data_IF_417535743242
#
_entry.id   IF_417535743242
#
_cell.length_a   1.000
_cell.length_b   1.000
_cell.length_c   1.000
_cell.angle_alpha   90.00
_cell.angle_beta   90.00
_cell.angle_gamma   90.00
#
_symmetry.space_group_name_H-M   'P 1'
#
loop_
_entity.id
_entity.type
_entity.pdbx_description
1 polymer ?
#
# COMPACT_ATOMS: atom_id res chain seq x y z
N UNK A 1 1.63 -25.59 -10.90
CA UNK A 1 0.39 -25.86 -10.27
C UNK A 1 -1.29 -26.00 -10.64
N UNK A 2 -1.41 -24.93 -11.37
CA UNK A 2 -2.90 -25.15 -11.90
C UNK A 2 -3.52 -26.42 -12.45
N UNK A 3 -2.05 -27.08 -12.93
CA UNK A 3 -2.83 -28.51 -13.95
C UNK A 3 -2.59 -29.74 -12.56
N UNK A 4 -2.23 -29.55 -11.27
CA UNK A 4 -2.58 -30.54 -10.36
C UNK A 4 -3.75 -30.26 -9.47
N UNK A 5 -4.40 -29.18 -9.37
CA UNK A 5 -6.09 -28.59 -8.92
C UNK A 5 -7.15 -29.40 -9.79
N UNK A 6 -6.89 -29.16 -11.28
CA UNK A 6 -7.47 -29.64 -12.28
C UNK A 6 -8.01 -31.13 -12.23
N UNK A 7 -6.81 -31.92 -11.91
CA UNK A 7 -7.50 -33.36 -11.70
C UNK A 7 -7.57 -33.86 -10.27
N UNK A 8 -8.05 -33.18 -9.39
CA UNK A 8 -8.27 -33.63 -7.84
C UNK A 8 -9.54 -33.31 -7.86
N UNK A 9 -10.05 -32.23 -8.61
CA UNK A 9 -11.74 -31.89 -8.47
C UNK A 9 -11.97 -32.91 -9.66
N UNK A 10 -11.56 -33.27 -10.37
CA UNK A 10 -12.05 -34.06 -11.65
C UNK A 10 -12.42 -35.72 -10.93
N UNK A 11 -11.34 -36.28 -10.15
CA UNK A 11 -11.69 -37.17 -9.02
C UNK A 11 -12.71 -37.16 -8.10
N UNK A 12 -12.99 -36.33 -7.79
CA UNK A 12 -14.08 -35.98 -6.63
C UNK A 12 -15.21 -36.16 -7.36
N UNK A 13 -15.51 -35.63 -8.36
CA UNK A 13 -16.65 -35.57 -9.19
C UNK A 13 -17.26 -37.01 -9.54
N UNK A 14 -16.05 -37.44 -9.98
CA UNK A 14 -16.50 -39.10 -10.45
C UNK A 14 -16.60 -40.16 -9.20
N UNK A 15 -16.00 -39.48 -8.28
CA UNK A 15 -16.11 -40.40 -6.70
C UNK A 15 -17.71 -40.25 -6.14
N UNK A 16 -18.31 -39.00 -6.58
CA UNK A 16 -19.74 -39.00 -5.89
C UNK A 16 -20.40 -39.28 -7.22
N UNK A 17 -20.39 -39.40 -8.61
CA UNK A 17 -20.95 -40.21 -9.90
C UNK A 17 -21.26 -41.47 -9.22
N UNK A 18 -19.94 -42.30 -8.53
CA UNK A 18 -20.03 -43.74 -8.80
C UNK A 18 -20.97 -43.98 -7.16
N UNK A 19 -20.60 -43.44 -6.48
CA UNK A 19 -21.38 -43.46 -4.74
C UNK A 19 -23.34 -43.41 -5.37
N UNK A 20 -23.54 -42.94 -6.09
CA UNK A 20 -25.31 -42.73 -6.19
C UNK A 20 -25.76 -43.82 -7.29
N UNK A 21 -25.46 -44.75 -7.39
CA UNK A 21 -25.89 -45.63 -8.67
C UNK A 21 -26.11 -45.27 -9.62
N UNK A 22 -26.06 -46.08 -10.72
CA UNK A 22 -26.05 -45.23 -12.23
C UNK A 22 -26.63 -45.19 -12.97
N UNK A 23 -27.30 -43.81 -13.34
CA UNK A 23 -28.46 -43.32 -13.73
C UNK A 23 -28.95 -43.86 -15.22
N UNK A 24 -29.97 -43.93 -15.60
CA UNK A 24 -30.37 -44.81 -16.80
C UNK A 24 -29.49 -44.05 -18.10
N UNK A 25 -28.99 -44.45 -19.24
CA UNK A 25 -28.43 -43.37 -20.09
C UNK A 25 -28.74 -42.24 -20.80
N UNK A 26 -30.14 -41.55 -20.97
CA UNK A 26 -29.91 -40.50 -21.10
C UNK A 26 -29.82 -39.76 -20.02
N UNK A 27 -29.94 -40.03 -18.52
CA UNK A 27 -29.79 -39.49 -17.55
C UNK A 27 -28.05 -39.00 -17.30
N UNK A 28 -27.20 -39.73 -17.54
CA UNK A 28 -26.03 -39.96 -17.48
C UNK A 28 -25.24 -38.53 -18.44
N UNK A 29 -26.16 -38.51 -19.94
CA UNK A 29 -25.30 -37.60 -20.90
C UNK A 29 -25.90 -36.06 -20.28
N UNK A 30 -27.19 -35.82 -19.56
CA UNK A 30 -27.61 -34.47 -18.75
C UNK A 30 -26.46 -34.26 -18.07
N UNK A 31 -26.59 -35.30 -16.60
CA UNK A 31 -25.61 -35.18 -15.94
C UNK A 31 -24.40 -34.20 -16.20
N UNK A 32 -23.44 -35.46 -17.15
CA UNK A 32 -21.98 -34.86 -17.86
C UNK A 32 -22.46 -33.61 -18.75
N UNK A 33 -23.24 -32.85 -19.24
CA UNK A 33 -23.44 -31.66 -19.58
C UNK A 33 -23.14 -30.74 -18.47
N UNK A 34 -23.71 -30.87 -17.27
CA UNK A 34 -24.25 -30.07 -16.18
C UNK A 34 -22.52 -30.02 -15.52
N UNK A 35 -21.62 -31.25 -15.54
CA UNK A 35 -20.43 -31.47 -14.72
C UNK A 35 -19.52 -30.53 -16.00
N UNK A 36 -19.85 -30.49 -17.26
CA UNK A 36 -18.54 -29.81 -18.41
C UNK A 36 -18.85 -28.39 -18.01
N UNK A 37 -20.21 -27.99 -18.10
CA UNK A 37 -20.57 -26.48 -17.54
C UNK A 37 -20.37 -25.89 -16.55
N UNK A 38 -20.04 -26.52 -15.70
CA UNK A 38 -19.51 -26.25 -14.14
C UNK A 38 -18.26 -26.00 -13.97
N UNK A 39 -17.38 -27.19 -14.64
CA UNK A 39 -15.79 -27.22 -14.54
C UNK A 39 -15.42 -25.54 -15.86
N UNK A 40 -16.22 -25.48 -17.14
CA UNK A 40 -16.03 -24.75 -17.51
C UNK A 40 -16.28 -23.01 -17.18
N UNK A 41 -17.33 -22.93 -16.06
CA UNK A 41 -16.96 -21.50 -15.47
C UNK A 41 -16.23 -21.12 -14.35
N UNK A 42 -15.87 -22.46 -13.65
CA UNK A 42 -14.88 -22.52 -12.78
C UNK A 42 -13.38 -22.33 -13.53
N UNK A 43 -12.99 -22.85 -14.41
CA UNK A 43 -11.84 -22.89 -15.72
C UNK A 43 -11.67 -21.48 -15.88
N UNK A 44 -12.95 -20.89 -16.36
CA UNK A 44 -13.41 -18.90 -16.45
C UNK A 44 -13.04 -18.37 -15.64
N UNK A 45 -13.53 -18.56 -14.36
CA UNK A 45 -13.70 -18.09 -13.47
C UNK A 45 -11.81 -17.93 -12.67
N UNK A 46 -11.09 -19.01 -12.85
CA UNK A 46 -9.90 -18.94 -11.84
C UNK A 46 -8.92 -18.64 -13.28
N UNK A 47 -9.40 -18.70 -14.51
CA UNK A 47 -8.15 -18.11 -15.78
C UNK A 47 -8.69 -16.08 -15.59
N UNK A 48 -9.79 -15.84 -15.11
CA UNK A 48 -9.79 -14.86 -15.07
C UNK A 48 -9.24 -14.38 -13.79
N UNK A 49 -9.46 -14.70 -12.72
CA UNK A 49 -8.72 -14.47 -11.63
C UNK A 49 -7.13 -14.24 -11.90
N UNK A 50 -6.70 -15.61 -12.49
CA UNK A 50 -5.38 -15.37 -12.66
C UNK A 50 -4.86 -14.85 -13.53
N UNK A 51 -5.54 -14.09 -14.87
CA UNK A 51 -5.03 -13.17 -15.82
C UNK A 51 -5.12 -11.61 -15.51
N UNK A 52 -5.84 -11.54 -14.36
CA UNK A 52 -5.72 -10.21 -13.63
C UNK A 52 -5.28 -9.94 -12.18
N UNK A 53 -4.54 -10.87 -11.33
CA UNK A 53 -4.04 -10.84 -10.29
C UNK A 53 -2.75 -11.02 -10.97
N UNK A 54 -2.42 -11.81 -11.41
CA UNK A 54 -0.96 -12.22 -12.33
C UNK A 54 0.22 -11.09 -12.64
N UNK A 55 -0.42 -10.33 -13.51
CA UNK A 55 0.16 -9.06 -13.57
C UNK A 55 0.43 -8.32 -13.09
N UNK A 56 -0.61 -8.25 -11.91
CA UNK A 56 -0.73 -7.30 -10.58
C UNK A 56 0.49 -7.81 -9.52
N UNK A 57 0.53 -8.89 -9.19
CA UNK A 57 1.21 -9.90 -8.42
C UNK A 57 2.59 -9.53 -9.01
N UNK A 58 2.77 -10.24 -10.56
CA UNK A 58 4.21 -11.04 -10.86
C UNK A 58 4.91 -9.10 -11.42
N UNK A 59 4.36 -8.47 -11.47
CA UNK A 59 5.14 -6.61 -12.10
C UNK A 59 5.14 -6.42 -10.97
N UNK A 60 4.34 -6.22 -10.28
CA UNK A 60 4.48 -5.00 -8.83
C UNK A 60 6.04 -6.50 -7.37
N UNK A 61 5.46 -7.55 -7.67
CA UNK A 61 6.57 -8.58 -6.70
C UNK A 61 7.93 -8.25 -7.39
N UNK A 62 8.13 -8.46 -8.65
CA UNK A 62 9.39 -8.44 -9.58
C UNK A 62 9.98 -6.59 -9.11
N UNK A 63 9.43 -5.60 -9.21
CA UNK A 63 9.81 -4.52 -9.11
C UNK A 63 9.94 -3.98 -7.46
N UNK A 64 9.25 -4.99 -6.80
CA UNK A 64 9.79 -4.39 -5.40
C UNK A 64 10.99 -5.41 -5.16
N UNK A 65 11.28 -6.84 -5.54
CA UNK A 65 12.08 -6.93 -5.26
C UNK A 65 13.44 -6.90 -6.11
N UNK A 66 13.61 -6.05 -7.37
CA UNK A 66 14.62 -5.36 -7.68
C UNK A 66 15.18 -4.36 -6.70
N UNK A 67 13.84 -3.81 -6.24
CA UNK A 67 13.64 -2.69 -5.37
C UNK A 67 14.73 -3.15 -4.00
N UNK A 68 14.36 -3.96 -3.57
CA UNK A 68 14.75 -4.68 -2.24
C UNK A 68 16.51 -5.09 -2.79
N UNK A 69 16.61 -6.34 -3.77
CA UNK A 69 17.51 -6.84 -3.55
C UNK A 69 18.91 -6.09 -4.28
N UNK A 70 18.44 -5.29 -5.42
CA UNK A 70 19.77 -4.37 -5.99
C UNK A 70 19.68 -2.68 -5.31
N UNK A 71 20.50 -2.94 -4.82
CA UNK A 71 21.18 -1.24 -4.04
C UNK A 71 20.87 -0.22 -4.71
N UNK A 72 21.59 -0.40 -6.39
CA UNK A 72 22.07 0.36 -7.60
C UNK A 72 20.58 0.76 -8.01
N UNK A 73 19.75 -0.10 -8.10
CA UNK A 73 18.49 -0.28 -8.54
C UNK A 73 17.55 0.60 -7.98
N UNK A 74 17.60 0.30 -6.20
CA UNK A 74 17.19 0.99 -5.29
C UNK A 74 17.64 2.73 -5.21
N UNK A 75 18.91 2.92 -5.44
CA UNK A 75 19.12 4.61 -5.82
C UNK A 75 18.57 5.12 -6.77
N UNK A 76 19.13 4.55 -8.02
CA UNK A 76 17.84 5.16 -8.45
C UNK A 76 16.66 5.31 -9.24
N UNK A 77 16.03 4.31 -8.73
CA UNK A 77 14.67 4.45 -7.94
C UNK A 77 14.47 5.18 -7.40
N UNK A 78 14.93 5.53 -6.16
CA UNK A 78 14.54 6.30 -5.53
C UNK A 78 15.51 8.27 -5.73
N UNK A 79 16.07 8.41 -6.16
CA UNK A 79 17.04 9.65 -6.46
C UNK A 79 16.28 10.34 -7.53
N UNK A 80 15.40 10.76 -8.00
CA UNK A 80 14.28 11.61 -8.21
C UNK A 80 13.09 12.12 -7.31
N UNK A 81 12.95 11.51 -6.63
CA UNK A 81 12.66 11.63 -5.13
C UNK A 81 13.18 12.59 -4.42
N UNK A 82 14.34 12.16 -3.91
CA UNK A 82 14.99 12.78 -2.81
C UNK A 82 15.52 14.14 -3.67
N UNK A 83 15.66 13.92 -5.02
CA UNK A 83 16.30 15.29 -5.69
C UNK A 83 15.55 16.76 -5.73
N UNK A 84 13.70 15.91 -5.49
CA UNK A 84 13.10 16.83 -5.90
C UNK A 84 12.38 17.54 -4.10
N UNK A 85 12.28 16.48 -3.46
CA UNK A 85 12.47 16.93 -2.01
C UNK A 85 13.33 17.58 -1.16
N UNK A 86 14.95 17.25 -1.54
CA UNK A 86 15.90 18.59 -1.23
C UNK A 86 16.16 19.64 -2.21
N UNK A 87 15.03 19.79 -2.96
CA UNK A 87 14.95 20.73 -4.11
C UNK A 87 13.84 21.78 -3.42
N UNK A 88 12.63 21.30 -2.74
CA UNK A 88 11.67 21.88 -1.89
C UNK A 88 12.27 22.12 -0.74
N UNK A 89 12.89 21.37 -0.02
CA UNK A 89 13.81 21.96 1.52
C UNK A 89 14.44 22.81 1.50
N UNK A 90 15.67 23.00 0.40
CA UNK A 90 16.18 24.44 -0.13
C UNK A 90 15.57 25.61 -0.73
N UNK A 91 14.03 25.61 -1.03
CA UNK A 91 13.85 26.95 -1.52
C UNK A 91 12.84 27.11 0.03
N UNK A 92 13.62 28.26 -0.02
CA UNK A 92 12.80 29.33 1.34
C UNK A 92 11.51 30.09 1.05
N UNK A 93 10.34 29.91 -0.09
CA UNK A 93 9.46 30.09 0.07
C UNK A 93 8.22 28.68 0.24
N UNK A 94 9.18 28.02 0.78
CA UNK A 94 8.14 26.99 0.77
C UNK A 94 7.93 26.84 2.79
N UNK A 95 6.83 26.98 2.55
CA UNK A 95 6.47 26.56 4.28
C UNK A 95 6.09 24.90 4.92
N UNK A 96 5.87 24.35 3.51
CA UNK A 96 4.86 23.18 3.93
C UNK A 96 5.45 22.33 2.70
N UNK A 97 6.08 20.73 3.30
CA UNK A 97 5.71 19.67 1.92
C UNK A 97 4.82 18.62 2.01
N UNK A 98 3.95 18.26 1.47
CA UNK A 98 3.37 17.11 1.02
C UNK A 98 3.42 16.37 0.23
N UNK A 99 4.01 14.89 0.66
CA UNK A 99 4.80 13.97 0.36
C UNK A 99 3.17 13.04 0.20
N UNK A 100 2.30 12.54 -1.29
CA UNK A 100 1.83 11.63 -1.43
C UNK A 100 1.85 10.78 -2.22
N UNK A 101 1.75 9.43 -1.57
CA UNK A 101 2.70 7.92 -2.13
C UNK A 101 1.75 6.96 -2.39
N UNK A 102 1.54 6.16 -3.16
CA UNK A 102 0.68 5.41 -3.55
C UNK A 102 1.69 4.03 -3.80
N UNK A 103 0.68 2.79 -3.34
CA UNK A 103 1.58 1.74 -4.10
C UNK A 103 2.80 1.16 -3.31
N UNK A 104 3.70 0.90 -4.26
CA UNK A 104 5.18 0.96 -4.54
C UNK A 104 6.04 2.64 -3.46
N UNK A 105 5.25 3.53 -4.22
CA UNK A 105 5.60 5.01 -4.24
C UNK A 105 5.81 5.25 -2.51
N UNK A 106 5.08 4.28 -1.76
CA UNK A 106 5.21 5.10 -0.35
C UNK A 106 6.12 3.98 0.12
N UNK A 107 6.28 2.93 -0.47
CA UNK A 107 7.72 2.24 -0.41
C UNK A 107 9.28 2.86 -0.28
N UNK A 108 9.42 3.57 -1.53
CA UNK A 108 10.48 4.26 -2.32
C UNK A 108 10.54 5.56 -1.16
N UNK A 109 9.34 6.24 -1.26
CA UNK A 109 9.44 7.70 -0.10
C UNK A 109 9.89 6.94 1.11
N UNK A 110 9.42 5.97 1.99
CA UNK A 110 10.09 5.73 3.19
C UNK A 110 11.28 5.17 3.15
N UNK A 111 11.56 4.70 2.26
CA UNK A 111 13.33 4.23 2.01
C UNK A 111 14.10 5.83 2.16
N UNK A 112 13.56 6.73 1.16
CA UNK A 112 14.36 7.82 0.69
C UNK A 112 14.12 8.55 2.32
N UNK A 113 13.22 8.98 3.01
CA UNK A 113 13.10 9.87 3.90
C UNK A 113 13.73 9.08 5.32
N UNK A 114 14.11 7.78 4.94
CA UNK A 114 14.80 7.01 6.07
C UNK A 114 16.43 6.84 5.74
N UNK A 115 16.83 6.27 4.85
CA UNK A 115 17.81 5.59 4.87
C UNK A 115 18.23 6.76 3.50
N UNK A 116 17.39 7.28 2.44
CA UNK A 116 18.01 8.25 1.61
C UNK A 116 19.17 8.98 1.72
N UNK A 117 20.25 8.55 1.36
CA UNK A 117 21.68 8.97 1.94
C UNK A 117 21.73 10.52 1.54
N UNK A 118 20.94 10.91 0.28
CA UNK A 118 21.38 12.18 -0.17
C UNK A 118 20.54 13.03 1.03
N UNK A 119 19.47 12.52 1.59
CA UNK A 119 18.64 13.64 2.75
C UNK A 119 19.08 13.38 3.64
N UNK A 120 19.58 12.24 4.36
CA UNK A 120 19.99 12.04 5.52
C UNK A 120 21.43 12.65 5.68
N UNK A 121 22.18 12.84 4.81
CA UNK A 121 23.46 13.29 4.47
C UNK A 121 23.46 15.18 4.49
N UNK A 122 22.01 15.81 3.75
CA UNK A 122 22.17 16.88 3.64
C UNK A 122 21.03 17.90 5.39
N UNK A 123 19.83 17.19 5.92
CA UNK A 123 19.92 17.29 6.29
C UNK A 123 20.97 17.47 8.09
N UNK A 124 21.44 16.29 7.95
CA UNK A 124 22.81 15.93 8.63
C UNK A 124 23.47 17.72 8.74
N UNK A 125 24.10 17.82 7.32
CA UNK A 125 25.15 19.09 7.15
C UNK A 125 23.98 20.52 7.26
N UNK A 126 23.15 20.55 6.77
CA UNK A 126 22.26 21.68 6.63
C UNK A 126 21.13 21.77 8.35
N UNK A 127 21.21 21.62 9.16
CA UNK A 127 19.76 21.52 9.88
C UNK A 127 19.14 22.45 10.06
N UNK A 128 19.31 23.38 9.85
CA UNK A 128 18.91 24.86 9.60
C UNK A 128 17.38 24.78 8.96
N UNK A 129 17.94 24.57 6.99
CA UNK A 129 16.80 24.01 6.52
C UNK A 129 15.70 23.23 6.60
N UNK A 130 16.33 22.65 7.80
CA UNK A 130 14.34 21.99 7.89
C UNK A 130 13.60 23.07 8.65
N UNK A 131 13.96 23.98 9.32
CA UNK A 131 12.92 25.47 9.30
C UNK A 131 12.80 26.16 8.29
N UNK A 132 11.56 26.71 8.70
CA UNK A 132 11.27 28.01 7.37
C UNK A 132 12.25 29.25 7.66
N UNK A 133 13.24 29.73 6.72
CA UNK A 133 13.86 30.72 7.13
C UNK A 133 13.25 31.92 7.52
N UNK A 134 12.13 32.45 7.02
CA UNK A 134 11.28 33.26 7.47
C UNK A 134 10.88 33.65 8.67
N UNK A 135 10.27 32.19 8.90
CA UNK A 135 9.77 32.20 10.41
C UNK A 135 10.80 31.51 11.47
N UNK A 136 11.70 31.16 11.25
CA UNK A 136 12.59 30.13 11.97
C UNK A 136 11.97 29.22 12.55
N UNK A 137 10.86 28.41 12.35
CA UNK A 137 10.01 27.70 12.94
C UNK A 137 9.99 26.47 11.70
N UNK A 138 10.16 24.98 12.42
CA UNK A 138 10.23 23.68 11.68
C UNK A 138 8.89 23.72 10.86
N UNK A 139 9.77 23.29 9.40
CA UNK A 139 9.06 22.95 8.04
C UNK A 139 8.16 22.09 8.49
N UNK A 140 6.89 22.14 8.14
CA UNK A 140 5.82 20.66 7.84
C UNK A 140 5.85 19.72 6.89
N UNK A 141 6.22 18.46 7.05
CA UNK A 141 6.09 17.42 6.81
C UNK A 141 5.02 16.53 6.74
N UNK A 142 3.61 16.66 6.40
CA UNK A 142 2.82 15.35 5.94
C UNK A 142 3.50 14.38 4.97
N UNK A 143 2.93 13.35 5.37
CA UNK A 143 3.55 12.10 4.45
C UNK A 143 2.19 11.29 4.33
N UNK A 144 1.29 11.45 3.27
CA UNK A 144 0.24 10.38 3.39
C UNK A 144 0.47 9.39 2.26
N UNK A 145 0.05 8.10 2.48
CA UNK A 145 0.23 6.58 2.25
C UNK A 145 -1.01 6.50 1.61
N UNK A 146 -0.89 5.75 0.42
CA UNK A 146 -2.30 5.05 0.07
C UNK A 146 -2.18 3.79 -0.86
N UNK A 147 -2.84 2.55 0.00
CA UNK A 147 -2.94 1.62 -0.54
C UNK A 147 -1.39 1.24 -0.72
N UNK A 148 -0.81 1.20 0.47
CA UNK A 148 0.65 1.32 0.38
C UNK A 148 1.44 0.00 0.62
N UNK A 149 2.46 -0.47 -0.07
CA UNK A 149 3.13 -1.79 0.20
C UNK A 149 3.71 -2.03 0.98
N UNK A 150 3.52 -1.37 2.54
CA UNK A 150 4.46 -1.36 3.23
C UNK A 150 5.13 -2.53 3.85
N UNK A 151 3.80 -2.81 4.48
CA UNK A 151 3.53 -4.40 5.47
C UNK A 151 4.56 -5.53 4.81
N UNK A 152 3.91 -5.44 3.31
CA UNK A 152 4.46 -6.29 2.21
C UNK A 152 5.54 -6.64 1.99
N UNK A 153 6.26 -5.12 1.99
CA UNK A 153 7.54 -5.04 1.57
C UNK A 153 8.52 -5.22 2.61
N UNK A 154 8.39 -4.93 4.01
CA UNK A 154 8.72 -5.18 5.74
C UNK A 154 8.55 -6.74 5.88
N UNK A 155 7.61 -7.66 5.25
CA UNK A 155 7.20 -9.23 5.49
C UNK A 155 8.28 -9.59 4.79
N UNK A 156 8.70 -9.19 3.09
CA UNK A 156 9.82 -9.63 2.40
C UNK A 156 11.12 -9.63 3.83
N UNK A 157 11.76 -8.38 3.90
CA UNK A 157 12.44 -8.12 4.31
C UNK A 157 13.07 -8.62 5.61
N UNK A 158 11.95 -8.98 6.65
CA UNK A 158 11.93 -10.04 7.93
C UNK A 158 12.16 -11.30 7.43
N UNK A 159 11.92 -11.76 6.21
CA UNK A 159 11.91 -13.34 5.82
C UNK A 159 13.30 -13.89 5.38
N UNK A 160 14.22 -12.74 4.82
CA UNK A 160 15.61 -12.45 4.29
C UNK A 160 16.53 -12.06 5.16
N UNK A 161 16.70 -12.37 5.97
CA UNK A 161 17.89 -11.52 7.52
C UNK A 161 18.87 -11.13 6.74
N UNK A 162 19.33 -11.69 5.57
CA UNK A 162 20.82 -11.01 5.03
C UNK A 162 20.39 -9.98 3.71
N UNK A 163 19.11 -9.71 3.75
CA UNK A 163 19.06 -8.53 2.69
C UNK A 163 19.42 -7.50 3.38
N UNK A 164 19.95 -6.12 2.48
CA UNK A 164 20.22 -4.66 2.74
C UNK A 164 19.20 -4.14 3.24
N UNK A 165 18.15 -4.38 2.45
CA UNK A 165 16.86 -3.59 2.52
C UNK A 165 16.03 -3.60 3.71
N UNK A 166 16.55 -4.68 4.56
CA UNK A 166 16.30 -4.90 5.87
C UNK A 166 16.39 -3.79 6.71
N UNK A 167 17.42 -3.07 6.73
CA UNK A 167 18.16 -2.18 7.46
C UNK A 167 16.73 -0.78 6.98
N UNK A 168 16.59 -0.56 5.53
CA UNK A 168 15.62 0.49 4.78
C UNK A 168 14.46 0.38 5.67
N UNK A 169 14.32 -0.52 6.20
CA UNK A 169 12.48 -1.15 6.64
C UNK A 169 12.79 -1.19 8.19
N UNK A 170 13.76 -0.99 8.93
CA UNK A 170 13.64 -0.90 10.69
C UNK A 170 13.94 0.49 10.87
N UNK A 171 14.70 1.62 9.89
CA UNK A 171 14.99 2.68 10.23
C UNK A 171 14.06 3.47 10.79
N UNK A 172 13.73 4.35 11.36
CA UNK A 172 12.59 5.67 11.99
C UNK A 172 12.36 6.90 11.33
N UNK A 173 11.64 6.78 10.63
CA UNK A 173 11.18 7.89 9.79
C UNK A 173 11.51 9.80 10.22
N UNK A 174 11.06 9.28 11.70
CA UNK A 174 10.82 10.69 12.50
C UNK A 174 12.07 11.21 12.96
N UNK A 175 12.97 9.96 13.43
CA UNK A 175 14.15 10.52 13.59
C UNK A 175 15.16 10.35 12.77
N UNK A 176 14.87 9.99 11.53
CA UNK A 176 15.88 10.34 10.30
C UNK A 176 15.49 11.59 9.77
N UNK A 177 14.52 12.30 9.81
CA UNK A 177 14.38 13.42 9.74
C UNK A 177 14.73 14.48 10.41
N UNK A 178 14.56 14.12 11.96
CA UNK A 178 15.67 15.30 12.81
C UNK A 178 14.59 15.91 13.00
N UNK A 179 13.17 16.00 13.01
CA UNK A 179 11.99 16.88 13.22
C UNK A 179 11.14 16.92 14.22
N UNK A 180 11.11 18.08 14.82
CA UNK A 180 10.41 17.92 15.64
C UNK A 180 9.05 17.75 16.06
N UNK A 181 8.68 17.21 16.66
CA UNK A 181 7.03 16.04 16.98
C UNK A 181 6.23 16.69 16.54
N UNK A 182 6.13 17.87 16.41
CA UNK A 182 5.06 18.81 15.63
C UNK A 182 5.22 19.20 14.31
N UNK A 183 6.17 18.80 13.61
CA UNK A 183 6.72 18.99 12.16
C UNK A 183 6.70 18.07 11.06
N UNK A 184 5.81 17.26 11.99
CA UNK A 184 5.90 15.66 11.00
C UNK A 184 4.97 15.07 11.48
N UNK A 185 3.79 14.68 10.05
CA UNK A 185 2.71 13.67 10.07
C UNK A 185 2.24 12.73 9.56
N UNK A 186 1.97 11.78 9.62
CA UNK A 186 1.65 10.71 8.69
C UNK A 186 0.10 10.29 8.47
N UNK A 187 -0.45 10.51 7.45
CA UNK A 187 -1.80 9.66 6.99
C UNK A 187 -1.76 8.53 6.52
N UNK A 188 -2.11 7.66 6.79
CA UNK A 188 -2.31 5.84 6.15
C UNK A 188 -3.31 5.38 5.88
N UNK A 189 -3.65 5.58 4.31
CA UNK A 189 -4.98 5.60 3.58
C UNK A 189 -4.95 3.85 3.63
N UNK A 190 -6.29 3.11 3.34
CA UNK A 190 -6.17 1.90 2.78
C UNK A 190 -7.47 1.22 2.50
N UNK A 191 -7.73 0.89 1.19
CA UNK A 191 -9.15 0.32 0.98
C UNK A 191 -9.47 -1.21 1.94
N UNK A 192 -10.42 -1.69 2.24
CA UNK A 192 -10.91 -2.89 2.48
C UNK A 192 -10.33 -4.43 1.96
N UNK A 193 -10.87 -4.14 0.90
CA UNK A 193 -10.42 -5.36 0.00
C UNK A 193 -8.69 -4.58 -0.98
N UNK A 194 -8.25 -4.11 -0.77
CA UNK A 194 -6.80 -3.67 -1.73
C UNK A 194 -6.47 -4.99 -0.94
N UNK A 195 -5.00 -5.77 -1.66
CA UNK A 195 -4.61 -7.01 -1.11
C UNK A 195 -3.15 -6.15 -0.98
N UNK A 196 -3.26 -5.14 -1.69
CA UNK A 196 -1.35 -4.84 -1.06
C UNK A 196 -1.13 -4.28 0.23
N UNK A 197 -1.67 -2.82 0.79
CA UNK A 197 -1.43 -2.71 2.65
C UNK A 197 -2.11 -3.85 3.14
N UNK A 198 -3.23 -5.37 2.71
CA UNK A 198 -3.34 -6.27 2.79
C UNK A 198 -4.01 -5.66 4.33
N UNK A 199 -4.82 -4.57 4.94
CA UNK A 199 -5.17 -4.23 5.86
C UNK A 199 -4.24 -3.38 6.76
N UNK A 200 -4.68 -3.38 7.79
CA UNK A 200 -3.94 -2.01 8.88
C UNK A 200 -2.21 -2.01 8.62
N UNK A 201 -1.61 -1.14 9.27
CA UNK A 201 0.04 -1.36 9.24
C UNK A 201 0.03 -2.03 10.08
N UNK A 202 1.16 -3.35 9.80
CA UNK A 202 1.65 -3.80 11.04
C UNK A 202 2.23 -3.01 12.19
N UNK A 203 1.94 -3.89 13.31
CA UNK A 203 2.00 -3.09 14.43
C UNK A 203 3.82 -3.60 14.76
N UNK A 204 4.23 -4.54 14.33
CA UNK A 204 6.39 -4.63 14.35
C UNK A 204 6.50 -3.31 13.61
N UNK A 205 6.30 -3.01 12.00
CA UNK A 205 6.61 -2.51 11.74
C UNK A 205 6.14 -1.23 11.94
N UNK A 206 5.08 -0.88 12.50
CA UNK A 206 4.99 0.27 12.82
C UNK A 206 6.09 1.09 14.10
N UNK A 207 6.18 0.58 14.94
CA UNK A 207 6.86 0.07 16.07
C UNK A 207 8.23 0.77 15.51
N UNK A 208 9.05 0.21 14.09
CA UNK A 208 10.16 0.52 13.63
C UNK A 208 10.29 1.72 12.91
N UNK A 209 9.13 2.72 12.87
CA UNK A 209 8.92 3.43 12.06
C UNK A 209 9.45 5.03 13.29
N UNK A 210 8.73 4.81 14.04
CA UNK A 210 9.56 5.59 15.54
C UNK A 210 8.47 6.57 15.39
N UNK A 211 7.44 6.56 15.01
CA UNK A 211 6.27 7.50 14.93
C UNK A 211 5.33 7.73 16.06
N UNK A 212 5.38 8.72 15.92
CA UNK A 212 4.57 9.39 17.48
C UNK A 212 2.86 9.18 17.05
N UNK A 213 2.80 8.51 18.48
CA UNK A 213 1.06 8.18 17.97
C UNK A 213 -0.21 9.22 17.40
N UNK A 214 0.41 10.11 18.15
CA UNK A 214 -0.17 11.61 18.00
C UNK A 214 0.03 12.09 16.33
N UNK A 215 1.36 11.86 15.49
CA UNK A 215 1.83 12.11 14.57
C UNK A 215 1.05 10.92 13.42
N UNK A 216 0.72 9.99 13.92
CA UNK A 216 0.60 8.83 12.81
C UNK A 216 -1.37 8.97 12.99
N UNK A 217 -1.62 8.80 11.65
CA UNK A 217 -3.18 8.70 11.80
C UNK A 217 -3.14 7.69 10.54
N UNK A 218 -4.16 6.48 10.71
CA UNK A 218 -4.34 5.51 9.98
C UNK A 218 -5.87 5.30 9.53
N UNK A 219 -6.45 5.24 8.58
CA UNK A 219 -7.96 5.27 8.09
C UNK A 219 -8.11 3.90 7.14
N UNK A 220 -9.36 3.13 7.30
CA UNK A 220 -9.59 2.30 6.31
C UNK A 220 -10.56 3.59 5.18
N UNK A 221 -10.73 3.11 4.25
CA UNK A 221 -11.78 3.56 3.36
C UNK A 221 -12.40 2.58 2.20
N UNK A 222 -13.58 2.90 2.22
CA UNK A 222 -14.87 2.45 1.48
C UNK A 222 -14.30 2.70 -0.35
N UNK A 223 -13.87 1.83 -0.72
CA UNK A 223 -13.44 2.47 -2.26
C UNK A 223 -14.41 2.14 -3.34
N UNK A 224 -14.25 0.83 -4.13
CA UNK A 224 -14.67 0.24 -5.31
C UNK A 224 -15.62 -0.84 -4.56
N UNK A 225 -15.24 -1.32 -2.96
CA UNK A 225 -15.50 -2.54 -2.36
C UNK A 225 -15.13 -3.68 -3.84
N UNK A 226 -13.24 -4.17 -4.28
CA UNK A 226 -13.91 -4.78 -5.27
C UNK A 226 -11.83 -4.67 -5.23
N UNK A 227 -11.32 -6.23 -4.99
CA UNK A 227 -10.26 -6.74 -4.54
C UNK A 227 -9.44 -6.47 -5.67
N UNK A 228 -10.25 -5.46 -7.20
CA UNK A 228 -9.38 -5.88 -8.21
C UNK A 228 -9.22 -3.93 -8.60
N UNK A 229 -10.17 -3.65 -8.23
CA UNK A 229 -10.18 -2.13 -8.25
C UNK A 229 -9.47 -0.87 -7.11
N UNK A 230 -9.95 -1.64 -6.13
CA UNK A 230 -9.79 -1.21 -4.74
C UNK A 230 -8.18 -0.16 -4.19
N UNK A 231 -6.85 -1.19 -5.01
CA UNK A 231 -5.75 -0.65 -5.01
C UNK A 231 -5.55 0.53 -6.14
N UNK A 232 -6.21 0.56 -7.69
CA UNK A 232 -5.79 1.57 -8.58
C UNK A 232 -6.86 2.52 -8.90
N UNK A 233 -8.00 2.43 -7.72
CA UNK A 233 -9.31 3.47 -8.19
C UNK A 233 -9.39 4.87 -6.99
N UNK A 234 -8.68 4.77 -6.38
CA UNK A 234 -8.54 5.93 -4.74
C UNK A 234 -8.84 7.02 -5.47
N UNK A 235 -7.86 7.43 -7.01
CA UNK A 235 -8.25 8.89 -7.31
C UNK A 235 -9.21 9.29 -7.79
N UNK A 236 -10.46 8.13 -7.36
CA UNK A 236 -11.96 8.24 -8.14
C UNK A 236 -12.69 8.58 -7.01
N UNK A 237 -12.25 8.22 -5.80
CA UNK A 237 -12.97 8.09 -4.51
C UNK A 237 -13.30 9.33 -4.07
N UNK A 238 -13.46 10.78 -4.15
CA UNK A 238 -14.60 12.02 -3.96
C UNK A 238 -14.82 11.81 -2.94
N UNK A 239 -15.60 10.80 -2.09
CA UNK A 239 -15.92 10.83 -0.41
C UNK A 239 -14.82 10.77 0.31
N UNK A 240 -14.69 9.67 0.46
CA UNK A 240 -13.72 9.19 1.57
C UNK A 240 -12.34 9.49 1.40
N UNK A 241 -11.44 9.51 -0.40
CA UNK A 241 -9.84 9.27 -0.56
C UNK A 241 -9.92 11.32 -0.63
N UNK A 242 -10.19 11.80 -1.20
CA UNK A 242 -10.16 13.61 -1.37
C UNK A 242 -10.10 13.88 -0.60
N UNK A 243 -11.33 14.32 0.21
CA UNK A 243 -10.93 14.99 1.85
C UNK A 243 -10.23 14.93 2.65
N UNK A 244 -9.87 13.74 2.91
CA UNK A 244 -8.86 13.27 3.93
C UNK A 244 -7.47 14.00 3.26
N UNK A 245 -7.32 13.72 1.84
CA UNK A 245 -6.11 14.35 1.12
C UNK A 245 -5.82 15.98 1.36
N UNK A 246 -7.10 16.51 1.12
CA UNK A 246 -7.23 17.85 1.15
C UNK A 246 -7.16 18.08 2.55
N UNK A 247 -7.58 17.68 3.45
CA UNK A 247 -7.44 17.92 5.24
C UNK A 247 -6.14 18.32 5.68
N UNK A 248 -5.78 16.73 4.89
CA UNK A 248 -3.91 16.62 5.53
C UNK A 248 -3.17 17.95 4.79
N UNK A 249 -3.44 18.21 3.44
CA UNK A 249 -2.32 19.37 3.20
C UNK A 249 -2.60 20.56 3.21
N UNK A 250 -4.07 21.14 3.76
CA UNK A 250 -4.61 22.60 4.23
C UNK A 250 -4.34 22.64 5.84
N UNK A 251 -3.62 22.01 6.35
CA UNK A 251 -3.33 21.22 8.05
C UNK A 251 -4.50 22.03 8.65
N UNK A 252 -5.48 21.51 8.54
CA UNK A 252 -6.64 21.35 9.96
C UNK A 252 -6.24 20.30 10.96
N UNK A 253 -5.71 20.58 11.89
CA UNK A 253 -5.50 19.48 12.94
C UNK A 253 -6.79 19.84 13.69
N UNK A 254 -8.23 18.65 13.41
CA UNK A 254 -9.24 18.21 14.32
C UNK A 254 -9.37 17.20 14.63
N UNK A 255 -9.98 16.69 15.37
CA UNK A 255 -9.50 15.02 15.95
C UNK A 255 -10.66 14.55 14.28
N UNK A 256 -9.66 13.73 13.95
CA UNK A 256 -10.11 12.68 13.12
C UNK A 256 -11.64 11.91 13.79
N UNK A 257 -12.75 12.27 14.07
CA UNK A 257 -13.58 11.44 14.70
C UNK A 257 -13.31 9.32 14.15
N UNK A 258 -12.72 8.58 15.36
CA UNK A 258 -12.54 7.67 15.06
C UNK A 258 -13.46 6.50 14.47
N UNK A 259 -14.90 6.82 13.96
CA UNK A 259 -16.00 6.74 13.88
C UNK A 259 -15.40 6.29 12.45
N UNK A 260 -16.61 4.91 11.64
CA UNK A 260 -16.90 4.97 10.14
C UNK A 260 -17.56 5.53 10.04
N UNK A 261 -17.47 6.77 9.58
CA UNK A 261 -18.43 7.96 8.91
C UNK A 261 -19.10 7.23 7.75
N UNK A 262 -20.39 6.96 7.71
CA UNK A 262 -21.21 6.53 6.96
C UNK A 262 -21.00 7.25 5.80
N UNK A 263 -21.23 6.97 4.50
CA UNK A 263 -21.53 7.69 3.44
C UNK A 263 -22.12 9.01 3.40
N UNK A 264 -24.02 8.72 4.29
CA UNK A 264 -24.39 10.33 4.92
C UNK A 264 -23.85 10.71 5.90
N UNK A 265 -22.71 10.86 6.65
CA UNK A 265 -21.96 11.78 7.43
C UNK A 265 -20.87 11.92 6.91
N UNK A 266 -20.36 11.72 5.98
CA UNK A 266 -19.49 12.17 5.28
C UNK A 266 -19.85 13.13 4.21
N UNK A 267 -20.84 13.10 3.72
CA UNK A 267 -21.43 14.03 2.81
C UNK A 267 -21.88 15.21 3.34
N UNK A 268 -22.03 15.60 5.02
CA UNK A 268 -21.99 16.59 5.52
C UNK A 268 -20.67 17.51 6.23
N UNK A 269 -19.94 17.07 5.83
CA UNK A 269 -18.63 17.61 6.14
C UNK A 269 -17.67 18.47 4.47
N UNK A 270 -18.56 17.77 3.54
CA UNK A 270 -18.43 18.92 2.32
C UNK A 270 -19.60 19.96 2.07
N UNK A 271 -20.08 19.99 2.80
CA UNK A 271 -21.32 21.17 2.26
C UNK A 271 -21.12 22.34 3.84
#
# INVERSE_FOLDING_TARGET
MVQRLGSGLLTIVWLLLLTRGLPSPPLLVQRLGWVTRITSWLRRGVNFLSNLLYPFVVQSLGDAKVFLDDSIAADAIRRPFEDAFLDMLKDDDIESITIISHSLGAVISYDALTEGWPVDVHLKANPEERNNPNTQRPRRITWITIGAALNRTYTITEQQTGNPARRRFTSPVAASLRMPEQAFSWVNLYARYDPVPAGPLYNAFFQCTQVAKAQFKERMVINSDNMLYDHTTYWRNDVLVWPRIVQAICDNPAPWPGIDLNEGENQKIIH
#
